data_IF_834632957318
#
_entry.id   IF_834632957318
#
_cell.length_a   1.000
_cell.length_b   1.000
_cell.length_c   1.000
_cell.angle_alpha   90.00
_cell.angle_beta   90.00
_cell.angle_gamma   90.00
#
_symmetry.space_group_name_H-M   'P 1'
#
loop_
_entity.id
_entity.type
_entity.pdbx_description
1 polymer ?
#
# COMPACT_ATOMS: atom_id res chain seq x y z
N UNK A 1 -14.79 -43.44 -28.54
CA UNK A 1 -14.12 -42.37 -28.61
C UNK A 1 -13.95 -41.01 -28.46
N UNK A 2 -15.23 -40.29 -27.69
CA UNK A 2 -15.58 -39.19 -27.82
C UNK A 2 -15.28 -38.22 -25.89
N UNK A 3 -14.91 -39.33 -25.02
CA UNK A 3 -14.76 -39.17 -23.96
C UNK A 3 -13.46 -38.45 -23.32
N UNK A 4 -12.28 -38.87 -24.20
CA UNK A 4 -11.04 -38.58 -23.45
C UNK A 4 -10.30 -36.99 -24.10
N UNK A 5 -11.11 -36.18 -24.68
CA UNK A 5 -11.50 -35.13 -24.90
C UNK A 5 -11.68 -33.63 -23.80
N UNK A 6 -12.78 -34.69 -22.89
CA UNK A 6 -13.52 -33.71 -22.16
C UNK A 6 -12.83 -33.84 -20.62
N UNK A 7 -12.27 -34.38 -20.42
CA UNK A 7 -11.82 -34.92 -19.09
C UNK A 7 -10.43 -33.76 -19.08
N UNK A 8 -9.40 -33.80 -20.07
CA UNK A 8 -8.72 -32.85 -19.99
C UNK A 8 -8.85 -31.17 -20.24
N UNK A 9 -9.72 -31.32 -20.70
CA UNK A 9 -10.57 -29.32 -20.51
C UNK A 9 -10.94 -29.06 -18.77
N UNK A 10 -11.14 -29.85 -18.50
CA UNK A 10 -11.21 -29.68 -16.49
C UNK A 10 -10.08 -29.33 -15.85
N UNK A 11 -9.25 -30.12 -16.04
CA UNK A 11 -7.95 -30.25 -15.36
C UNK A 11 -7.02 -29.11 -15.68
N UNK A 12 -7.31 -28.50 -17.29
CA UNK A 12 -6.29 -27.54 -17.03
C UNK A 12 -7.26 -26.20 -16.82
N UNK A 13 -8.31 -26.19 -16.52
CA UNK A 13 -9.24 -24.99 -15.55
C UNK A 13 -8.51 -24.54 -14.23
N UNK A 14 -8.78 -25.52 -13.59
CA UNK A 14 -8.50 -25.43 -12.59
C UNK A 14 -6.77 -25.10 -11.99
N UNK A 15 -6.13 -25.68 -13.28
CA UNK A 15 -4.78 -24.93 -12.36
C UNK A 15 -4.49 -23.65 -12.70
N UNK A 16 -4.96 -22.89 -13.73
CA UNK A 16 -5.03 -21.37 -13.72
C UNK A 16 -5.63 -20.37 -13.16
N UNK A 17 -6.19 -20.81 -12.08
CA UNK A 17 -6.73 -20.22 -10.98
C UNK A 17 -6.14 -19.66 -9.53
N UNK A 18 -4.97 -20.11 -9.69
CA UNK A 18 -3.92 -20.08 -8.85
C UNK A 18 -2.98 -18.53 -8.68
N UNK A 19 -3.10 -17.38 -9.88
CA UNK A 19 -1.92 -16.61 -9.64
C UNK A 19 -2.53 -14.78 -10.21
N UNK A 20 -4.10 -14.78 -9.81
CA UNK A 20 -4.54 -13.48 -9.62
C UNK A 20 -4.72 -12.70 -8.57
N UNK A 21 -4.15 -13.40 -7.36
CA UNK A 21 -3.68 -12.64 -6.06
C UNK A 21 -2.56 -11.87 -5.97
N UNK A 22 -1.90 -11.48 -6.83
CA UNK A 22 -0.79 -10.18 -6.93
C UNK A 22 -1.48 -9.60 -5.88
N UNK A 23 -2.05 -9.25 -4.76
CA UNK A 23 -1.63 -8.22 -3.63
C UNK A 23 -0.97 -6.87 -4.05
N UNK A 24 -1.66 -5.58 -4.18
CA UNK A 24 -1.50 -4.62 -3.59
C UNK A 24 -1.80 -4.96 -2.16
N UNK A 25 -0.83 -5.47 -0.94
CA UNK A 25 -0.79 -5.13 0.12
C UNK A 25 -0.30 -3.85 0.48
N UNK A 26 -1.79 -3.43 1.11
CA UNK A 26 -1.27 -2.02 2.06
C UNK A 26 -1.01 -2.66 2.99
N UNK A 27 0.37 -2.27 3.34
CA UNK A 27 1.00 -2.54 4.54
C UNK A 27 0.51 -1.91 5.38
N UNK A 28 -0.17 -2.53 6.30
CA UNK A 28 -0.23 -1.81 7.91
C UNK A 28 1.38 -1.33 8.62
N UNK A 29 1.68 -0.83 7.57
CA UNK A 29 3.04 -0.19 8.78
C UNK A 29 2.41 0.94 9.26
N UNK A 30 1.61 0.89 10.07
CA UNK A 30 1.29 1.45 11.33
C UNK A 30 2.43 1.09 12.41
N UNK A 31 4.00 1.86 11.78
CA UNK A 31 4.71 2.30 12.58
C UNK A 31 4.21 3.65 13.03
N UNK A 32 2.86 3.59 13.83
CA UNK A 32 2.35 4.30 14.87
C UNK A 32 3.29 5.36 15.20
N UNK A 33 3.38 6.39 14.99
CA UNK A 33 4.36 7.40 16.63
C UNK A 33 3.99 7.22 17.63
N UNK A 34 4.60 6.86 18.45
CA UNK A 34 4.98 6.44 20.19
C UNK A 34 3.42 6.83 20.56
N UNK A 35 2.66 6.10 21.23
CA UNK A 35 1.23 5.97 22.00
C UNK A 35 0.88 7.69 22.23
N UNK A 36 -0.35 8.27 21.69
CA UNK A 36 -0.74 9.63 22.23
C UNK A 36 -0.33 10.47 21.19
N UNK A 37 0.91 10.40 20.59
CA UNK A 37 0.89 12.00 19.98
C UNK A 37 -0.02 12.08 18.15
N UNK A 38 -0.66 12.76 17.80
CA UNK A 38 -1.41 12.78 16.47
C UNK A 38 -0.77 13.85 16.00
N UNK A 39 0.01 13.03 14.65
CA UNK A 39 0.33 13.84 13.17
C UNK A 39 -0.39 15.40 13.07
N UNK A 40 -0.14 16.04 12.58
CA UNK A 40 -1.37 17.62 12.58
C UNK A 40 -0.50 17.90 11.00
N UNK A 41 0.83 17.50 10.74
CA UNK A 41 1.27 17.98 9.32
C UNK A 41 2.66 17.53 9.82
N UNK A 42 3.18 18.07 8.56
CA UNK A 42 4.87 17.77 7.92
C UNK A 42 5.20 19.37 7.50
N UNK A 43 6.60 19.12 7.80
CA UNK A 43 7.58 20.19 7.04
C UNK A 43 8.09 19.37 6.10
N UNK A 44 8.26 20.14 4.31
CA UNK A 44 8.72 19.34 3.04
C UNK A 44 9.93 19.62 3.47
N UNK A 45 10.77 19.17 2.85
CA UNK A 45 12.33 19.88 2.53
C UNK A 45 12.90 20.84 1.88
N UNK A 46 11.28 21.65 1.51
CA UNK A 46 12.01 22.75 0.80
C UNK A 46 11.50 23.93 1.97
N UNK A 47 11.16 23.61 3.08
CA UNK A 47 10.66 24.39 4.20
C UNK A 47 9.16 24.93 3.79
N UNK A 48 8.54 24.06 3.12
CA UNK A 48 6.93 24.38 3.04
C UNK A 48 5.90 23.45 3.90
N UNK A 49 5.23 23.89 4.78
CA UNK A 49 3.98 23.31 4.88
C UNK A 49 3.16 22.86 5.04
N UNK A 50 3.16 21.15 5.06
CA UNK A 50 1.95 20.38 4.54
C UNK A 50 0.92 19.97 5.44
N UNK A 51 -0.59 19.94 5.45
CA UNK A 51 -1.19 19.19 6.38
C UNK A 51 -1.09 18.07 5.85
N UNK A 52 -0.58 17.12 5.35
CA UNK A 52 -0.46 15.99 5.06
C UNK A 52 0.13 15.03 5.95
N UNK A 53 -0.65 14.08 6.32
CA UNK A 53 -0.05 13.19 7.81
C UNK A 53 0.57 11.70 7.29
N UNK A 54 0.32 11.91 5.91
CA UNK A 54 0.26 9.70 5.26
C UNK A 54 1.65 9.76 4.78
N UNK A 55 1.37 8.50 4.28
CA UNK A 55 2.46 8.13 3.15
C UNK A 55 2.30 8.47 1.97
N UNK A 56 3.49 9.55 1.19
CA UNK A 56 3.23 10.47 -0.06
C UNK A 56 3.11 12.26 0.44
N UNK A 57 3.01 12.45 1.86
CA UNK A 57 3.76 13.86 2.36
C UNK A 57 4.29 14.34 1.43
N UNK A 58 4.72 15.81 1.01
CA UNK A 58 5.47 16.64 0.04
C UNK A 58 6.63 16.10 -1.23
N UNK A 59 5.14 14.50 -1.41
CA UNK A 59 6.00 13.93 -2.70
C UNK A 59 6.49 14.88 -4.31
N UNK A 60 5.99 15.92 -4.27
CA UNK A 60 6.38 17.18 -4.73
C UNK A 60 7.26 17.80 -4.35
N UNK A 61 7.88 17.73 -2.87
CA UNK A 61 8.90 19.04 -2.18
C UNK A 61 10.21 18.07 -1.91
N UNK A 62 10.19 16.69 -2.46
CA UNK A 62 11.32 15.98 -2.27
C UNK A 62 11.04 15.36 -1.03
N UNK A 63 9.93 15.04 -0.40
CA UNK A 63 9.72 14.32 0.69
C UNK A 63 9.31 15.11 2.34
N UNK A 64 9.43 14.61 3.32
CA UNK A 64 9.20 15.05 4.60
C UNK A 64 10.22 15.60 4.92
N UNK A 65 10.93 16.70 5.53
CA UNK A 65 11.54 16.73 6.24
C UNK A 65 11.56 16.24 7.87
N UNK A 66 10.35 16.92 8.35
CA UNK A 66 10.26 16.51 10.15
C UNK A 66 8.42 16.43 9.87
N UNK A 67 7.73 15.85 10.87
CA UNK A 67 6.30 15.70 11.49
C UNK A 67 6.32 16.53 12.38
N UNK A 68 5.30 16.95 11.88
CA UNK A 68 4.71 18.32 13.14
C UNK A 68 3.35 17.08 14.15
N UNK A 69 3.25 17.59 15.17
CA UNK A 69 2.72 17.10 16.30
C UNK A 69 1.85 17.89 17.29
N UNK A 70 0.72 17.17 17.22
CA UNK A 70 -0.42 17.74 18.24
C UNK A 70 0.40 17.71 19.77
N UNK A 71 0.60 18.49 20.65
CA UNK A 71 1.03 18.24 22.10
C UNK A 71 -0.58 18.09 22.82
#
# INVERSE_FOLDING_TARGET
MKHIRLWTFMVAAALMLSLNTIGCSKDNSSTAPTEGRQRIGAVCNDGTQSSATGSGACSSHGGVNHWLYKD
#
